data_IF_658523465393
#
_entry.id   IF_658523465393
#
_cell.length_a   1.000
_cell.length_b   1.000
_cell.length_c   1.000
_cell.angle_alpha   90.00
_cell.angle_beta   90.00
_cell.angle_gamma   90.00
#
_symmetry.space_group_name_H-M   'P 1'
#
loop_
_entity.id
_entity.type
_entity.pdbx_description
1 polymer ?
#
# COMPACT_ATOMS: atom_id res chain seq x y z
N UNK A 1 -14.53 8.17 -1.46
CA UNK A 1 -13.16 7.72 -0.48
C UNK A 1 -11.97 8.55 -0.63
N UNK A 2 -11.23 8.55 0.60
CA UNK A 2 -10.17 9.18 0.22
C UNK A 2 -9.25 8.34 0.16
N UNK A 3 -8.15 8.80 -0.81
CA UNK A 3 -6.97 8.29 -1.92
C UNK A 3 -5.59 8.83 -1.24
N UNK A 4 -5.00 8.41 -0.40
CA UNK A 4 -3.31 9.24 -0.20
C UNK A 4 -2.46 9.28 -1.52
N UNK A 5 -1.93 9.67 -1.92
CA UNK A 5 -0.76 9.46 -3.08
C UNK A 5 0.79 10.20 -2.18
N UNK A 6 1.52 8.81 -1.78
CA UNK A 6 2.68 9.52 -1.28
C UNK A 6 3.78 9.48 -2.38
N UNK A 7 4.38 10.73 -2.40
CA UNK A 7 5.45 10.72 -3.95
C UNK A 7 6.64 11.43 -3.82
N UNK A 8 7.68 10.82 -3.98
CA UNK A 8 9.07 11.31 -4.03
C UNK A 8 9.89 10.92 -4.99
N UNK A 9 10.29 11.75 -5.92
CA UNK A 9 11.35 11.46 -7.01
C UNK A 9 10.65 10.45 -8.16
N UNK A 10 9.12 10.80 -8.26
CA UNK A 10 8.66 9.80 -8.93
C UNK A 10 7.99 10.14 -10.27
N UNK A 11 8.18 11.33 -10.82
CA UNK A 11 7.24 12.42 -11.45
C UNK A 11 7.30 11.21 -12.82
N UNK A 12 7.79 10.44 -13.68
CA UNK A 12 7.68 9.37 -14.54
C UNK A 12 6.86 8.43 -14.65
N UNK A 13 6.27 8.16 -12.81
CA UNK A 13 5.19 6.82 -12.80
C UNK A 13 3.95 7.24 -12.45
N UNK A 14 3.98 9.08 -11.75
CA UNK A 14 2.83 9.49 -11.00
C UNK A 14 1.64 9.90 -12.21
N UNK A 15 1.68 10.02 -13.19
CA UNK A 15 0.74 10.37 -14.02
C UNK A 15 -0.29 8.70 -14.29
N UNK A 16 0.74 7.93 -14.52
CA UNK A 16 -0.10 7.01 -14.73
C UNK A 16 -0.89 6.54 -13.20
N UNK A 17 -0.69 6.53 -12.18
CA UNK A 17 -0.89 6.35 -10.82
C UNK A 17 -2.39 7.27 -11.11
N UNK A 18 -2.30 8.56 -10.97
CA UNK A 18 -3.11 9.85 -10.75
C UNK A 18 -4.39 9.31 -11.80
N UNK A 19 -3.84 8.77 -13.39
CA UNK A 19 -4.60 8.47 -14.49
C UNK A 19 -5.99 7.58 -13.81
N UNK A 20 -4.95 6.42 -13.07
CA UNK A 20 -6.33 4.83 -12.82
C UNK A 20 -6.07 5.31 -12.02
N UNK A 21 -6.85 6.42 -11.02
CA UNK A 21 -7.56 6.85 -10.23
C UNK A 21 -8.56 7.54 -10.34
N UNK A 22 -8.59 8.64 -11.26
CA UNK A 22 -9.57 9.57 -12.19
C UNK A 22 -10.20 8.79 -12.91
N UNK A 23 -9.76 7.39 -13.48
CA UNK A 23 -10.43 6.46 -13.96
C UNK A 23 -11.81 5.54 -13.34
N UNK A 24 -11.38 5.63 -12.35
CA UNK A 24 -12.21 4.88 -11.44
C UNK A 24 -13.59 5.27 -11.26
N UNK A 25 -14.68 4.48 -11.58
CA UNK A 25 -16.38 4.82 -11.77
C UNK A 25 -16.43 5.31 -10.58
N UNK A 26 -16.07 5.96 -9.75
CA UNK A 26 -16.57 6.26 -8.36
C UNK A 26 -15.69 7.63 -7.74
N UNK A 27 -16.52 8.20 -6.47
CA UNK A 27 -16.09 9.54 -6.18
C UNK A 27 -14.93 9.56 -5.51
N UNK A 28 -13.97 10.15 -5.88
CA UNK A 28 -12.68 10.26 -4.60
C UNK A 28 -12.45 11.39 -4.35
N UNK A 29 -11.53 11.44 -3.07
CA UNK A 29 -11.24 12.37 -2.52
C UNK A 29 -9.44 11.87 -3.21
N UNK A 30 -8.75 12.89 -3.84
CA UNK A 30 -7.01 12.47 -4.14
C UNK A 30 -6.56 13.75 -3.37
N UNK A 31 -5.55 13.72 -2.59
CA UNK A 31 -4.72 14.49 -2.22
C UNK A 31 -3.22 13.74 -1.88
N UNK A 32 -2.23 14.40 -2.62
CA UNK A 32 -1.23 14.06 -3.07
C UNK A 32 0.14 15.02 -2.17
N UNK A 33 1.36 14.08 -1.33
CA UNK A 33 2.23 14.65 -0.48
C UNK A 33 3.26 14.11 -1.19
N UNK A 34 4.17 15.31 -1.94
CA UNK A 34 5.23 14.97 -2.04
C UNK A 34 6.08 15.54 -1.32
N UNK A 35 6.91 14.89 -0.85
CA UNK A 35 7.83 14.82 -0.08
C UNK A 35 9.12 15.75 -0.39
N UNK A 36 9.07 16.82 -0.75
CA UNK A 36 9.88 17.84 -1.92
C UNK A 36 11.07 17.11 -3.05
N UNK A 37 10.28 16.59 -3.66
CA UNK A 37 10.70 15.59 -5.01
C UNK A 37 11.81 17.00 -5.72
N UNK A 38 12.99 16.50 -6.88
CA UNK A 38 13.56 17.29 -7.16
C UNK A 38 13.84 16.84 -8.79
N UNK A 39 12.85 16.14 -8.98
CA UNK A 39 12.08 15.48 -10.35
C UNK A 39 11.17 16.40 -10.94
N UNK A 40 10.81 15.99 -12.20
CA UNK A 40 9.17 16.73 -12.64
C UNK A 40 7.62 16.40 -12.28
N UNK A 41 8.27 15.83 -10.55
CA UNK A 41 7.38 15.20 -9.90
C UNK A 41 6.15 16.11 -9.51
N UNK A 42 6.39 17.56 -9.45
CA UNK A 42 5.58 18.75 -8.91
C UNK A 42 5.30 19.22 -9.91
N UNK A 43 5.60 19.03 -11.74
CA UNK A 43 5.36 19.73 -12.93
C UNK A 43 3.92 18.56 -13.40
N UNK A 44 3.98 17.10 -12.78
CA UNK A 44 2.57 16.17 -12.93
C UNK A 44 2.02 16.92 -12.30
N UNK A 45 2.22 16.90 -10.79
CA UNK A 45 1.34 16.92 -9.42
C UNK A 45 0.43 18.71 -9.97
N UNK A 46 1.21 19.31 -10.48
CA UNK A 46 0.25 21.22 -10.67
C UNK A 46 -0.65 20.83 -11.73
N UNK A 47 0.01 19.91 -13.21
CA UNK A 47 -1.05 19.39 -13.94
C UNK A 47 -2.51 18.96 -13.75
N UNK A 48 -2.06 18.37 -12.74
CA UNK A 48 -3.78 17.72 -12.06
C UNK A 48 -4.12 18.33 -10.78
N UNK A 49 -3.50 19.31 -10.26
CA UNK A 49 -4.08 19.97 -9.48
C UNK A 49 -5.73 20.52 -9.40
N UNK A 50 -6.16 20.83 -10.53
CA UNK A 50 -7.92 21.35 -10.71
C UNK A 50 -8.28 19.74 -10.50
N UNK A 51 -8.26 18.69 -10.32
CA UNK A 51 -8.52 17.61 -10.14
C UNK A 51 -8.52 16.99 -8.61
N UNK A 52 -7.00 17.44 -7.85
CA UNK A 52 -6.69 17.11 -6.79
C UNK A 52 -7.55 17.94 -5.32
N UNK A 53 -8.14 17.41 -4.41
CA UNK A 53 -8.59 17.57 -3.68
C UNK A 53 -7.64 18.09 -2.68
N UNK A 54 -6.33 18.36 -2.77
CA UNK A 54 -5.18 19.19 -2.01
C UNK A 54 -3.48 18.45 -2.74
N UNK A 55 -2.61 19.06 -2.30
CA UNK A 55 -1.34 18.73 -2.48
C UNK A 55 -0.40 19.89 -1.93
N UNK A 56 0.69 18.98 -1.54
CA UNK A 56 2.05 19.85 -0.96
C UNK A 56 3.13 18.94 -1.50
N UNK A 57 3.78 20.21 -1.79
CA UNK A 57 5.62 19.50 -2.11
C UNK A 57 6.83 20.24 -1.29
N UNK A 58 6.83 19.95 -0.11
CA UNK A 58 8.33 19.99 1.06
C UNK A 58 8.64 18.61 1.37
N UNK A 59 9.79 18.39 1.78
CA UNK A 59 10.44 18.01 2.92
C UNK A 59 9.75 16.90 4.52
N UNK A 60 9.47 16.04 4.24
CA UNK A 60 8.49 15.54 5.44
C UNK A 60 9.37 13.82 5.91
N UNK A 61 9.04 13.27 7.20
CA UNK A 61 9.49 12.27 7.58
C UNK A 61 9.03 10.93 6.67
N UNK A 62 8.40 11.19 5.64
CA UNK A 62 8.62 9.71 4.92
C UNK A 62 7.27 9.73 4.64
N UNK A 63 7.36 7.92 3.92
CA UNK A 63 5.94 7.50 3.50
C UNK A 63 4.79 7.27 3.95
N UNK A 64 5.09 7.12 5.34
CA UNK A 64 4.00 7.26 6.64
C UNK A 64 3.46 8.50 7.29
N UNK A 65 4.13 9.67 7.24
CA UNK A 65 3.72 10.91 7.78
C UNK A 65 3.17 11.26 6.15
N UNK A 66 3.25 11.07 5.25
CA UNK A 66 2.93 11.59 3.91
C UNK A 66 0.96 11.33 3.61
N UNK A 67 1.13 9.82 3.89
CA UNK A 67 -0.11 8.93 3.74
C UNK A 67 -1.05 9.71 5.13
N UNK A 68 -0.56 9.40 6.38
CA UNK A 68 -1.54 9.85 7.43
C UNK A 68 -1.83 11.54 7.33
N UNK A 69 -1.08 12.01 6.69
CA UNK A 69 -1.17 13.24 6.57
C UNK A 69 -2.74 13.80 5.29
N UNK A 70 -2.72 12.84 4.66
CA UNK A 70 -3.09 12.63 3.41
C UNK A 70 -4.68 12.41 3.86
N UNK A 71 -4.50 11.19 4.68
CA UNK A 71 -6.13 10.84 4.85
C UNK A 71 -6.61 11.69 5.94
N UNK A 72 -5.98 12.66 6.56
CA UNK A 72 -6.56 13.11 7.94
C UNK A 72 -7.19 14.82 6.90
N UNK A 73 -7.04 14.85 5.72
CA UNK A 73 -7.58 16.04 5.08
C UNK A 73 -8.82 15.34 4.48
N UNK A 74 -9.37 14.46 4.39
CA UNK A 74 -10.12 14.06 3.66
C UNK A 74 -11.10 13.18 4.62
N UNK A 75 -12.66 13.38 4.43
CA UNK A 75 -14.06 13.10 4.74
C UNK A 75 -14.63 11.75 4.64
N UNK A 76 -14.30 11.33 3.76
CA UNK A 76 -15.15 10.08 2.55
C UNK A 76 -14.69 8.61 3.96
N UNK A 77 -15.99 7.96 3.29
CA UNK A 77 -16.37 6.95 4.47
C UNK A 77 -15.25 5.92 4.01
N UNK A 78 -14.51 6.09 3.35
CA UNK A 78 -13.77 4.99 3.12
C UNK A 78 -11.99 5.32 2.88
N UNK A 79 -10.75 5.04 3.30
CA UNK A 79 -9.87 5.11 2.33
C UNK A 79 -8.65 4.29 2.18
N UNK A 80 -7.67 4.74 1.69
CA UNK A 80 -6.59 3.71 1.16
C UNK A 80 -5.30 4.57 0.31
N UNK A 81 -4.47 4.12 0.81
CA UNK A 81 -3.48 4.99 -0.33
C UNK A 81 -2.66 3.99 -1.76
N UNK A 82 -2.57 4.69 -2.47
CA UNK A 82 -1.75 4.15 -3.58
C UNK A 82 -0.27 4.96 -3.79
N UNK A 83 0.96 4.14 -4.09
CA UNK A 83 2.12 4.56 -4.21
C UNK A 83 2.20 5.31 -5.34
N UNK A 84 2.97 6.55 -5.91
CA UNK A 84 3.28 7.31 -6.91
C UNK A 84 3.74 6.29 -8.19
N UNK A 85 4.09 4.94 -8.06
CA UNK A 85 4.72 4.04 -8.73
C UNK A 85 3.68 3.05 -9.09
N UNK A 86 2.46 3.11 -8.68
CA UNK A 86 1.25 1.79 -8.83
C UNK A 86 0.34 2.16 -9.21
N UNK A 87 -0.54 1.26 -9.53
CA UNK A 87 -1.78 1.77 -10.22
C UNK A 87 -3.34 0.93 -9.97
N UNK A 88 -4.37 1.37 -10.07
CA UNK A 88 -5.76 0.90 -10.04
C UNK A 88 -6.15 -0.24 -11.52
N UNK A 89 -6.80 -1.04 -11.20
CA UNK A 89 -6.97 -1.90 -12.69
C UNK A 89 -7.88 -0.74 -12.54
N UNK A 90 -9.11 -1.57 -14.38
CA UNK A 90 -10.28 -0.61 -14.40
C UNK A 90 -11.52 -1.57 -13.63
N UNK A 91 -12.62 -0.51 -13.12
CA UNK A 91 -13.22 -0.85 -11.46
C UNK A 91 -12.86 -1.12 -10.75
N UNK A 92 -11.40 -1.41 -10.63
CA UNK A 92 -10.83 -2.00 -8.52
C UNK A 92 -11.07 -1.54 -7.90
N UNK A 93 -11.76 0.06 -7.89
CA UNK A 93 -11.84 0.04 -6.17
C UNK A 93 -13.57 0.41 -6.09
N UNK A 94 -14.36 0.33 -7.19
CA UNK A 94 -15.44 -0.65 -7.51
C UNK A 94 -15.94 -1.63 -6.58
N UNK A 95 -14.60 -2.83 -6.77
CA UNK A 95 -15.17 -4.03 -6.76
C UNK A 95 -14.64 -4.13 -5.27
N UNK A 96 -13.51 -3.60 -4.94
CA UNK A 96 -13.71 -3.17 -3.66
C UNK A 96 -14.48 -3.01 -2.71
N UNK A 97 -14.90 -1.64 -3.10
CA UNK A 97 -16.62 -1.15 -1.98
C UNK A 97 -17.47 -2.12 -2.49
N UNK A 98 -18.21 -2.87 -3.54
CA UNK A 98 -18.73 -3.60 -3.40
C UNK A 98 -18.51 -4.65 -2.33
N UNK A 99 -17.50 -5.09 -2.33
CA UNK A 99 -17.07 -6.46 -1.33
C UNK A 99 -17.25 -5.65 0.39
N UNK A 100 -16.49 -4.75 0.44
CA UNK A 100 -16.75 -4.03 1.66
C UNK A 100 -18.19 -3.85 2.01
N UNK A 101 -19.12 -3.58 1.27
CA UNK A 101 -20.68 -3.00 1.83
C UNK A 101 -21.29 -4.75 1.64
N UNK A 102 -20.91 -5.48 0.77
CA UNK A 102 -21.40 -7.30 1.27
C UNK A 102 -20.99 -7.67 2.47
N UNK A 103 -20.10 -6.96 3.32
CA UNK A 103 -19.48 -7.36 4.73
C UNK A 103 -19.19 -5.92 5.52
N UNK A 104 -20.54 -5.52 6.26
CA UNK A 104 -20.72 -4.24 7.06
C UNK A 104 -19.27 -4.13 8.80
N UNK A 105 -19.51 -5.22 8.74
CA UNK A 105 -18.56 -5.41 10.39
C UNK A 105 -17.10 -5.77 9.66
N UNK A 106 -16.57 -6.00 8.31
CA UNK A 106 -14.89 -5.95 8.12
C UNK A 106 -14.35 -4.96 8.42
N UNK A 107 -13.69 -4.54 9.10
CA UNK A 107 -12.36 -3.56 8.95
C UNK A 107 -12.47 -3.23 7.46
N UNK A 108 -12.11 -3.85 6.71
CA UNK A 108 -11.15 -3.37 5.19
C UNK A 108 -11.26 -4.88 4.22
N UNK A 109 -10.92 -4.33 3.19
CA UNK A 109 -11.66 -5.08 2.03
C UNK A 109 -10.11 -5.84 1.09
N UNK A 110 -9.53 -6.64 1.10
CA UNK A 110 -8.43 -6.60 0.11
C UNK A 110 -8.41 -7.61 -0.90
N UNK A 111 -8.02 -7.43 -2.53
CA UNK A 111 -8.03 -7.82 -3.66
C UNK A 111 -6.90 -8.33 -4.28
N UNK A 112 -6.69 -9.24 -5.09
CA UNK A 112 -5.51 -9.62 -5.67
C UNK A 112 -4.45 -8.19 -6.47
N UNK A 113 -3.29 -8.12 -6.74
CA UNK A 113 -2.41 -7.41 -7.28
C UNK A 113 -1.34 -8.18 -8.40
N UNK A 114 -1.28 -7.70 -9.53
CA UNK A 114 -0.16 -8.06 -9.92
C UNK A 114 1.43 -7.19 -10.00
N UNK A 115 2.28 -7.71 -10.09
CA UNK A 115 3.18 -7.31 -9.95
C UNK A 115 4.08 -7.26 -11.43
N UNK A 116 4.29 -6.22 -11.89
CA UNK A 116 4.38 -5.61 -13.60
C UNK A 116 6.08 -5.25 -13.85
N UNK A 117 6.86 -5.73 -14.18
CA UNK A 117 8.36 -5.36 -14.49
C UNK A 117 8.06 -4.47 -15.70
N UNK A 118 8.66 -2.88 -14.92
CA UNK A 118 8.73 -1.68 -16.24
C UNK A 118 9.18 -1.85 -17.36
N UNK A 119 10.23 -2.91 -18.17
CA UNK A 119 10.76 -2.64 -19.20
C UNK A 119 10.51 -3.60 -20.04
N UNK A 120 10.16 -5.09 -19.43
CA UNK A 120 9.52 -5.97 -19.85
C UNK A 120 8.20 -6.45 -19.86
N UNK A 121 7.36 -5.18 -19.18
CA UNK A 121 6.09 -5.93 -19.00
C UNK A 121 5.46 -7.47 -18.69
N UNK A 122 6.62 -7.90 -17.84
CA UNK A 122 6.24 -9.51 -17.14
C UNK A 122 5.37 -9.26 -16.11
N UNK A 123 4.23 -9.94 -16.14
CA UNK A 123 3.34 -9.59 -15.44
C UNK A 123 3.85 -11.14 -14.48
N UNK A 124 3.46 -10.84 -12.84
CA UNK A 124 3.19 -12.01 -12.02
C UNK A 124 2.43 -12.01 -10.80
N UNK A 125 1.45 -12.93 -10.46
CA UNK A 125 0.78 -12.44 -9.81
C UNK A 125 1.19 -12.06 -8.37
N UNK A 126 0.89 -11.13 -7.32
CA UNK A 126 1.41 -11.37 -6.06
C UNK A 126 0.72 -12.03 -5.32
N UNK A 127 1.65 -12.55 -4.42
CA UNK A 127 1.23 -13.88 -3.34
C UNK A 127 0.64 -13.27 -2.23
N UNK A 128 -1.57 -13.50 -2.69
CA UNK A 128 -2.11 -13.31 -1.72
C UNK A 128 -3.20 -14.57 -1.60
N UNK A 129 -3.84 -14.26 -0.32
CA UNK A 129 -4.61 -15.70 0.12
C UNK A 129 -5.76 -15.10 0.75
N UNK A 130 -6.76 -15.98 0.98
CA UNK A 130 -8.16 -15.24 2.51
C UNK A 130 -7.30 -15.68 3.57
N UNK A 131 -8.02 -14.24 4.66
CA UNK A 131 -6.94 -13.99 5.89
C UNK A 131 -7.15 -15.17 6.53
N UNK A 132 -6.28 -15.30 7.35
CA UNK A 132 -5.74 -16.31 8.32
C UNK A 132 -4.76 -15.77 9.16
N UNK A 133 -4.83 -15.66 10.72
CA UNK A 133 -3.71 -15.01 11.35
C UNK A 133 -2.61 -16.12 11.14
N UNK A 134 -2.12 -16.87 11.51
CA UNK A 134 -1.29 -18.28 11.42
C UNK A 134 -0.66 -18.11 9.76
N UNK A 135 -1.61 -17.65 8.48
CA UNK A 135 -0.59 -17.08 7.54
C UNK A 135 -0.18 -15.89 7.38
N UNK A 136 -0.95 -15.03 7.81
CA UNK A 136 0.06 -13.80 8.42
C UNK A 136 1.21 -14.01 9.22
N UNK A 137 1.28 -14.22 9.99
CA UNK A 137 2.05 -14.73 10.52
C UNK A 137 3.63 -15.57 9.69
N UNK A 138 3.30 -15.85 8.92
CA UNK A 138 4.55 -16.86 8.46
C UNK A 138 4.82 -15.96 7.21
N UNK A 139 4.44 -14.52 6.64
CA UNK A 139 4.30 -13.68 5.55
C UNK A 139 3.01 -12.53 5.45
N UNK A 140 3.43 -11.79 4.99
CA UNK A 140 2.33 -10.84 4.39
C UNK A 140 1.58 -11.33 3.03
N UNK A 141 0.31 -12.00 3.70
CA UNK A 141 -0.73 -12.24 2.72
C UNK A 141 -1.46 -11.19 2.08
N UNK A 142 -1.08 -9.67 2.15
CA UNK A 142 -2.37 -8.49 1.98
C UNK A 142 -1.71 -7.78 0.98
N UNK A 143 -1.74 -7.26 -0.11
CA UNK A 143 -1.53 -6.32 -1.23
C UNK A 143 -1.94 -4.95 -1.02
N UNK A 144 -0.80 -4.15 -0.41
CA UNK A 144 -1.37 -2.88 -0.11
C UNK A 144 -1.72 -2.08 -1.05
N UNK A 145 -1.70 -1.92 -2.09
CA UNK A 145 -2.59 -1.13 -3.47
C UNK A 145 -3.90 -1.65 -3.50
N UNK A 146 -3.98 -3.03 -3.52
CA UNK A 146 -5.40 -3.52 -3.93
C UNK A 146 -5.89 -4.00 -2.55
N UNK A 147 -5.94 -2.85 -1.55
CA UNK A 147 -6.87 -2.82 -0.05
C UNK A 147 -7.43 -1.32 0.00
N UNK A 148 -8.85 -2.11 0.41
CA UNK A 148 -9.32 -0.54 0.85
C UNK A 148 -9.98 -0.56 2.26
N UNK A 149 -10.10 0.19 3.09
CA UNK A 149 -9.97 0.59 4.67
C UNK A 149 -11.33 1.06 5.25
N UNK A 150 -12.39 0.74 6.28
CA UNK A 150 -13.37 1.74 6.67
C UNK A 150 -12.32 2.75 7.14
N UNK A 151 -12.71 4.20 7.39
CA UNK A 151 -12.14 5.27 8.03
C UNK A 151 -12.52 4.80 9.73
N UNK A 152 -13.61 4.30 9.75
CA UNK A 152 -13.89 4.17 11.45
C UNK A 152 -12.67 3.45 11.73
N UNK A 153 -12.55 2.57 10.91
CA UNK A 153 -10.99 0.88 11.42
C UNK A 153 -10.02 1.86 11.22
N UNK A 154 -9.45 2.90 10.41
CA UNK A 154 -8.35 3.15 10.33
C UNK A 154 -8.23 4.06 11.24
N UNK A 155 -9.15 5.04 12.07
CA UNK A 155 -8.98 6.02 13.00
C UNK A 155 -8.74 4.89 14.55
N UNK A 156 -9.65 3.91 14.11
CA UNK A 156 -9.35 3.08 15.47
C UNK A 156 -8.25 2.78 16.01
N UNK A 157 -7.32 2.36 14.48
CA UNK A 157 -5.45 2.04 15.06
C UNK A 157 -5.12 3.06 15.08
N UNK A 158 -5.10 4.47 14.03
CA UNK A 158 -4.27 5.09 14.27
C UNK A 158 -3.25 5.64 13.39
N UNK A 159 -3.84 5.05 12.10
CA UNK A 159 -3.50 5.03 10.85
C UNK A 159 -1.97 4.02 10.73
N UNK A 160 -1.14 4.63 9.77
CA UNK A 160 0.25 3.73 9.89
C UNK A 160 1.50 4.25 10.56
N UNK A 161 1.79 3.22 10.93
CA UNK A 161 2.99 3.62 11.92
C UNK A 161 4.32 4.37 11.47
N UNK A 162 4.23 5.59 11.87
CA UNK A 162 5.91 6.32 11.20
C UNK A 162 7.39 6.24 11.58
N UNK A 163 7.29 5.10 12.14
CA UNK A 163 8.49 4.48 13.07
C UNK A 163 9.04 3.06 11.74
N UNK A 164 8.03 2.95 10.80
CA UNK A 164 8.32 1.54 9.91
C UNK A 164 8.58 2.12 9.08
N UNK A 165 9.73 2.01 7.89
CA UNK A 165 9.63 2.83 6.77
C UNK A 165 9.54 1.69 5.78
N UNK A 166 9.22 0.41 6.02
CA UNK A 166 9.50 -0.83 4.87
C UNK A 166 8.20 -2.00 5.29
N UNK A 167 7.69 -1.83 6.61
CA UNK A 167 6.66 -2.60 6.93
C UNK A 167 5.28 -2.34 7.50
N UNK A 168 5.13 -0.77 7.66
CA UNK A 168 4.17 -0.10 8.08
C UNK A 168 3.03 -0.46 7.69
N UNK A 169 2.28 -1.10 6.15
CA UNK A 169 1.17 -1.59 5.80
C UNK A 169 1.27 -3.06 6.60
N UNK A 170 2.19 -3.84 6.71
CA UNK A 170 2.23 -5.46 7.38
C UNK A 170 1.43 -4.88 9.22
N UNK A 171 2.13 -4.03 9.47
CA UNK A 171 1.91 -3.81 11.41
C UNK A 171 0.22 -3.14 11.30
N UNK A 172 -0.29 -2.39 10.30
CA UNK A 172 -1.35 -1.80 9.65
C UNK A 172 -2.09 -3.13 9.54
N UNK A 173 -1.87 -4.01 9.13
CA UNK A 173 -2.92 -5.16 8.92
C UNK A 173 -3.12 -6.22 10.14
N UNK A 174 -2.15 -5.81 11.15
CA UNK A 174 -2.00 -6.86 12.69
C UNK A 174 -2.92 -6.08 13.08
N UNK A 175 -2.61 -4.47 13.60
CA UNK A 175 -3.69 -3.72 14.75
C UNK A 175 -5.28 -3.78 14.01
N UNK A 176 -4.88 -3.81 12.46
CA UNK A 176 -7.19 -4.01 11.95
C UNK A 176 -7.64 -4.91 12.30
N UNK A 177 -6.90 -6.29 12.14
CA UNK A 177 -7.19 -7.92 12.68
C UNK A 177 -7.32 -7.77 14.26
N UNK A 178 -6.48 -7.14 15.17
CA UNK A 178 -6.15 -7.24 16.69
C UNK A 178 -7.43 -6.37 17.36
N UNK A 179 -7.84 -5.00 16.52
CA UNK A 179 -8.57 -4.35 17.25
C UNK A 179 -9.90 -4.18 16.50
N UNK A 180 -10.35 -4.31 14.71
CA UNK A 180 -11.78 -4.33 14.58
C UNK A 180 -11.95 -5.52 13.92
N UNK A 181 -11.15 -6.92 14.51
CA UNK A 181 -11.58 -7.66 13.22
C UNK A 181 -11.26 -8.40 11.87
N UNK A 182 -11.25 -9.60 11.53
CA UNK A 182 -10.53 -10.28 10.16
C UNK A 182 -11.05 -9.26 9.20
N UNK A 183 -9.90 -8.88 7.96
CA UNK A 183 -10.06 -7.93 7.05
C UNK A 183 -10.81 -9.66 5.91
N UNK A 184 -11.63 -8.92 5.12
CA UNK A 184 -12.20 -9.89 3.78
C UNK A 184 -11.30 -10.02 2.61
N UNK A 185 -11.00 -10.94 2.13
CA UNK A 185 -10.51 -11.07 0.85
C UNK A 185 -11.61 -11.46 -0.47
N UNK A 186 -11.16 -10.18 -1.66
CA UNK A 186 -12.06 -10.31 -2.50
C UNK A 186 -10.91 -11.25 -3.79
N UNK A 187 -11.59 -12.44 -4.74
CA UNK A 187 -10.58 -13.35 -5.44
C UNK A 187 -10.34 -12.56 -6.37
N UNK A 188 -10.46 -11.29 -6.68
CA UNK A 188 -10.25 -10.50 -7.79
C UNK A 188 -9.19 -9.81 -8.45
N UNK A 189 -8.51 -9.12 -9.25
CA UNK A 189 -7.43 -8.42 -9.72
C UNK A 189 -7.97 -6.87 -9.23
N UNK A 190 -7.60 -5.99 -8.74
CA UNK A 190 -7.94 -4.69 -8.58
C UNK A 190 -6.86 -3.65 -8.65
N UNK A 191 -5.24 -3.95 -8.62
CA UNK A 191 -4.09 -2.98 -8.40
C UNK A 191 -2.71 -3.58 -9.31
N UNK A 192 -2.21 -3.03 -9.42
CA UNK A 192 -1.19 -3.63 -9.90
C UNK A 192 0.26 -2.52 -9.30
N UNK A 193 1.20 -3.13 -8.89
CA UNK A 193 2.61 -2.96 -8.74
C UNK A 193 3.34 -2.54 -9.49
N UNK A 194 4.23 -1.91 -9.67
CA UNK A 194 5.52 -1.69 -10.72
C UNK A 194 6.27 -2.04 -9.91
N UNK A 195 7.32 -2.80 -10.73
CA UNK A 195 8.95 -3.32 -10.52
C UNK A 195 9.66 -2.26 -11.26
N UNK A 196 10.39 -1.64 -10.39
CA UNK A 196 11.33 -1.06 -11.63
C UNK A 196 12.38 -0.88 -10.63
N UNK A 197 13.94 -0.51 -11.14
CA UNK A 197 15.39 -0.62 -9.83
C UNK A 197 14.84 0.51 -8.54
N UNK A 198 14.56 1.31 -8.90
CA UNK A 198 14.49 1.93 -7.24
C UNK A 198 13.31 1.51 -6.32
N UNK A 199 12.69 0.30 -6.93
CA UNK A 199 11.81 -0.27 -5.90
C UNK A 199 12.36 -0.11 -4.92
N UNK A 200 11.60 0.58 -3.36
CA UNK A 200 12.37 0.27 -2.23
C UNK A 200 12.32 -1.11 -1.50
N UNK A 201 11.36 -2.17 -2.24
CA UNK A 201 11.59 -3.38 -1.32
C UNK A 201 13.23 -4.41 -2.34
N UNK A 202 13.39 -3.96 -3.54
CA UNK A 202 14.70 -4.54 -3.99
C UNK A 202 15.83 -3.49 -3.21
N UNK A 203 15.74 -2.33 -3.26
CA UNK A 203 17.18 -1.54 -2.95
C UNK A 203 17.48 -1.64 -1.40
N UNK A 204 15.84 -1.92 -0.52
CA UNK A 204 16.41 -1.76 1.27
C UNK A 204 15.87 -3.45 1.85
N UNK A 205 16.12 -4.51 1.14
CA UNK A 205 15.42 -5.95 1.31
C UNK A 205 15.87 -5.91 2.70
N UNK A 206 17.05 -5.79 3.31
CA UNK A 206 17.60 -6.23 4.66
C UNK A 206 16.77 -5.25 5.67
N UNK A 207 16.28 -4.36 5.62
CA UNK A 207 15.53 -3.16 6.31
C UNK A 207 13.70 -3.95 6.40
N UNK A 208 13.46 -3.87 5.23
CA UNK A 208 12.60 -4.91 4.62
C UNK A 208 11.50 -6.31 5.65
N UNK A 209 13.04 -6.79 5.73
CA UNK A 209 12.98 -8.41 6.72
C UNK A 209 13.18 -8.09 7.75
N UNK A 210 14.27 -7.27 8.32
CA UNK A 210 14.06 -6.62 9.59
C UNK A 210 12.69 -6.30 10.62
N UNK A 211 12.20 -5.01 9.59
CA UNK A 211 10.81 -4.60 10.33
C UNK A 211 9.96 -5.61 9.97
N UNK A 212 9.90 -6.35 9.09
CA UNK A 212 8.57 -7.30 8.75
C UNK A 212 8.98 -8.31 10.25
N UNK A 213 10.06 -9.01 10.37
CA UNK A 213 10.30 -10.42 11.67
C UNK A 213 9.55 -9.10 13.12
N UNK A 214 10.44 -7.81 12.99
CA UNK A 214 9.87 -7.10 14.43
C UNK A 214 8.37 -7.41 14.65
N UNK A 215 7.55 -6.74 13.57
CA UNK A 215 6.08 -6.98 13.26
C UNK A 215 5.67 -8.19 13.66
N UNK A 216 6.08 -9.24 13.11
CA UNK A 216 5.23 -10.60 13.56
C UNK A 216 5.66 -10.93 15.09
N UNK A 217 6.89 -10.53 15.60
CA UNK A 217 7.48 -10.67 17.07
C UNK A 217 6.47 -10.09 17.67
N UNK A 218 6.28 -8.59 17.36
CA UNK A 218 4.87 -7.67 18.20
C UNK A 218 3.41 -8.22 18.20
N UNK A 219 3.20 -8.51 17.49
CA UNK A 219 1.81 -8.88 16.86
C UNK A 219 1.51 -10.69 17.39
N UNK A 220 2.44 -11.05 16.97
CA UNK A 220 1.91 -12.90 16.90
C UNK A 220 2.95 -13.38 18.42
N UNK A 221 3.97 -12.74 19.07
CA UNK A 221 3.92 -13.43 19.97
C UNK A 221 5.46 -14.07 20.19
N UNK A 222 5.91 -14.47 18.66
CA UNK A 222 7.26 -15.25 18.15
C UNK A 222 7.21 -14.90 16.83
N UNK A 223 8.23 -14.96 16.44
CA UNK A 223 8.73 -15.04 15.12
C UNK A 223 9.11 -17.37 14.48
N UNK A 224 8.24 -17.13 13.80
CA UNK A 224 8.22 -18.25 12.85
C UNK A 224 9.07 -18.74 12.46
N UNK A 225 9.70 -20.02 12.74
CA UNK A 225 11.20 -20.74 12.12
C UNK A 225 11.26 -20.42 10.60
N UNK A 226 10.18 -20.41 9.76
CA UNK A 226 10.63 -20.06 8.73
C UNK A 226 10.98 -18.99 8.27
N UNK A 227 10.92 -17.74 8.73
CA UNK A 227 11.38 -16.67 8.04
C UNK A 227 12.90 -16.63 8.71
N UNK A 228 13.77 -17.14 9.90
CA UNK A 228 15.07 -17.62 10.16
C UNK A 228 15.19 -18.29 9.20
N UNK A 229 14.96 -19.30 8.33
CA UNK A 229 15.28 -20.40 7.75
C UNK A 229 15.53 -19.61 6.24
N UNK A 230 14.34 -18.40 5.68
CA UNK A 230 14.33 -17.96 4.36
C UNK A 230 15.32 -16.72 4.30
N UNK A 231 15.72 -16.19 5.76
CA UNK A 231 16.36 -15.18 5.49
C UNK A 231 17.60 -15.22 4.72
N UNK A 232 18.34 -16.46 5.20
CA UNK A 232 19.48 -15.78 3.68
C UNK A 232 19.03 -15.55 2.08
N UNK A 233 18.46 -17.09 2.28
CA UNK A 233 17.99 -16.30 0.56
C UNK A 233 17.32 -15.13 0.07
N UNK A 234 16.33 -14.64 0.84
CA UNK A 234 15.64 -13.30 0.96
C UNK A 234 15.93 -12.44 1.16
N UNK A 235 16.81 -12.21 1.69
CA UNK A 235 18.38 -11.14 2.15
C UNK A 235 19.42 -11.25 1.25
N UNK A 236 20.47 -12.16 1.49
CA UNK A 236 21.60 -12.60 0.64
C UNK A 236 21.97 -13.12 -1.02
N UNK A 237 20.87 -13.80 -1.15
CA UNK A 237 21.14 -14.71 -2.16
C UNK A 237 20.17 -13.66 -3.80
N UNK A 238 18.97 -13.39 -3.27
CA UNK A 238 18.18 -12.70 -4.19
C UNK A 238 18.92 -11.02 -4.16
N UNK A 239 19.89 -10.24 -3.10
CA UNK A 239 20.26 -9.42 -3.35
C UNK A 239 21.72 -9.35 -4.28
N UNK A 240 22.27 -10.57 -4.46
CA UNK A 240 23.72 -10.59 -5.70
C UNK A 240 22.87 -11.40 -7.25
N UNK A 241 21.89 -11.66 -6.96
CA UNK A 241 21.45 -12.39 -8.31
C UNK A 241 20.08 -12.17 -9.00
N UNK A 242 19.27 -11.19 -8.25
CA UNK A 242 18.16 -10.81 -8.39
C UNK A 242 18.34 -9.30 -8.81
#
# INVERSE_FOLDING_TARGET
MTIAVPSFNQGRFLDDALTSIFQQEIPVEVFVMDGGSSDNSVDVIRKWGHRLCGWRSHADEGQAAAINEAISQGLAPYVCWLNSDDWFLPSGLRKLLDELTIYPDAPAVYGRSWNVVQYSGKRTPVWVEPFHERRLALRCIISQPATLIRRSAWEAVGGVDGALHMAMDYDLWWRLYRQCGPLKFLDDFVAVNREHEATKTKTLRRRHYQEAMSVVRKHHGSVPLKWWLAQPYAVWFKSRFG
#
